data_IF_077616975459
#
_entry.id   IF_077616975459
#
_cell.length_a   1.000
_cell.length_b   1.000
_cell.length_c   1.000
_cell.angle_alpha   90.00
_cell.angle_beta   90.00
_cell.angle_gamma   90.00
#
_symmetry.space_group_name_H-M   'P 1'
#
loop_
_entity.id
_entity.type
_entity.pdbx_description
1 polymer ?
#
# COMPACT_ATOMS: atom_id res chain seq x y z
N UNK A 1 6.47 -2.20 37.04
CA UNK A 1 6.89 -2.19 35.97
C UNK A 1 5.69 -2.08 35.16
N UNK A 2 5.63 -1.09 34.51
CA UNK A 2 4.00 -1.45 33.31
C UNK A 2 4.33 -1.97 32.03
N UNK A 3 3.29 -2.77 32.43
CA UNK A 3 3.39 -3.26 31.15
C UNK A 3 2.94 -2.74 29.46
N UNK A 4 4.00 -2.91 28.54
CA UNK A 4 3.72 -2.36 27.78
C UNK A 4 1.91 -2.65 27.10
N UNK A 5 1.37 -1.88 26.61
CA UNK A 5 0.27 -1.56 25.71
C UNK A 5 0.64 -1.74 24.20
N UNK A 6 0.59 -3.00 23.30
CA UNK A 6 0.62 -3.06 21.97
C UNK A 6 -0.25 -3.06 21.01
N UNK A 7 -0.25 -2.10 19.89
CA UNK A 7 -1.67 -1.99 19.17
C UNK A 7 -1.89 -3.53 18.16
N UNK A 8 -2.65 -4.16 18.33
CA UNK A 8 -3.34 -4.91 17.48
C UNK A 8 -3.45 -5.20 16.28
N UNK A 9 -3.03 -5.67 15.29
CA UNK A 9 -2.97 -5.00 14.02
C UNK A 9 -4.26 -5.59 13.27
N UNK A 10 -5.30 -5.13 12.17
CA UNK A 10 -6.16 -5.86 11.36
C UNK A 10 -5.22 -6.33 10.04
N UNK A 11 -5.54 -7.35 9.75
CA UNK A 11 -4.88 -7.95 8.47
C UNK A 11 -6.01 -8.13 7.51
N UNK A 12 -6.95 -7.58 7.54
CA UNK A 12 -7.91 -7.67 6.45
C UNK A 12 -7.73 -6.39 5.05
N UNK A 13 -7.52 -5.28 5.71
CA UNK A 13 -6.86 -4.39 4.63
C UNK A 13 -5.74 -4.76 3.82
N UNK A 14 -4.53 -5.12 4.25
CA UNK A 14 -3.45 -5.51 3.98
C UNK A 14 -4.49 -6.82 2.92
N UNK A 15 -4.44 -8.21 3.41
CA UNK A 15 -5.41 -9.25 2.74
C UNK A 15 -6.52 -8.51 1.19
N UNK A 16 -7.01 -7.54 1.16
CA UNK A 16 -7.93 -6.99 0.62
C UNK A 16 -7.05 -6.49 -0.49
N UNK A 17 -6.09 -5.53 -0.35
CA UNK A 17 -5.58 -4.89 -1.34
C UNK A 17 -4.56 -6.33 -1.94
N UNK A 18 -3.95 -6.40 -1.65
CA UNK A 18 -3.40 -7.70 -2.00
C UNK A 18 -3.96 -8.50 -3.13
N UNK A 19 -5.33 -8.76 -2.90
CA UNK A 19 -6.15 -9.56 -3.93
C UNK A 19 -6.58 -8.63 -4.97
N UNK A 20 -7.00 -7.50 -4.78
CA UNK A 20 -7.08 -6.06 -5.39
C UNK A 20 -5.68 -6.27 -6.62
N UNK A 21 -4.50 -6.00 -5.90
CA UNK A 21 -3.38 -5.95 -6.90
C UNK A 21 -3.08 -7.14 -7.44
N UNK A 22 -3.24 -8.31 -7.21
CA UNK A 22 -3.10 -9.67 -7.98
C UNK A 22 -3.84 -9.40 -9.05
N UNK A 23 -5.36 -9.01 -8.94
CA UNK A 23 -6.37 -8.88 -9.95
C UNK A 23 -5.81 -8.17 -11.03
N UNK A 24 -5.43 -6.63 -10.64
CA UNK A 24 -4.88 -5.53 -11.68
C UNK A 24 -3.60 -5.78 -12.60
N UNK A 25 -3.01 -6.69 -11.54
CA UNK A 25 -2.25 -7.34 -12.65
C UNK A 25 -2.05 -8.56 -13.37
N UNK A 26 -2.89 -9.36 -12.88
CA UNK A 26 -4.02 -10.44 -14.23
C UNK A 26 -4.41 -9.65 -15.07
N UNK A 27 -5.36 -8.62 -14.64
CA UNK A 27 -5.65 -7.73 -15.87
C UNK A 27 -4.94 -7.18 -16.66
N UNK A 28 -3.57 -6.77 -16.40
CA UNK A 28 -2.31 -6.44 -17.28
C UNK A 28 -1.97 -7.48 -18.05
N UNK A 29 -1.67 -8.31 -17.89
CA UNK A 29 -1.45 -9.84 -18.45
C UNK A 29 -2.39 -10.13 -19.67
N UNK A 30 -3.48 -10.27 -19.04
CA UNK A 30 -4.51 -9.97 -20.26
C UNK A 30 -4.33 -8.91 -21.86
N UNK A 31 -4.47 -7.76 -21.15
CA UNK A 31 -4.09 -6.83 -21.60
C UNK A 31 -3.10 -6.55 -22.71
N UNK A 32 -2.39 -7.15 -22.23
CA UNK A 32 -0.89 -7.34 -23.29
C UNK A 32 -1.48 -8.10 -24.49
N UNK A 33 -2.49 -9.00 -24.62
CA UNK A 33 -2.35 -9.89 -25.83
C UNK A 33 -3.56 -9.00 -26.59
N UNK A 34 -4.51 -8.92 -25.14
CA UNK A 34 -5.56 -8.02 -26.32
C UNK A 34 -5.03 -6.94 -27.23
N UNK A 35 -3.98 -5.89 -26.43
CA UNK A 35 -3.22 -4.85 -27.28
C UNK A 35 -2.26 -5.13 -28.44
N UNK A 36 -1.56 -6.35 -28.00
CA UNK A 36 -0.66 -6.92 -29.14
C UNK A 36 -1.83 -7.07 -30.36
N UNK A 37 -3.02 -7.84 -30.18
CA UNK A 37 -3.79 -8.08 -31.19
C UNK A 37 -4.68 -7.02 -32.18
N UNK A 38 -4.93 -6.03 -31.48
CA UNK A 38 -5.59 -4.82 -31.68
C UNK A 38 -4.49 -4.08 -32.32
N UNK A 39 -3.38 -3.71 -32.25
CA UNK A 39 -2.77 -2.84 -32.61
C UNK A 39 -1.89 -4.01 -33.84
N UNK A 40 -1.71 -5.02 -34.41
CA UNK A 40 -1.59 -5.94 -35.70
C UNK A 40 -2.36 -5.60 -36.54
N UNK A 41 -4.27 -5.97 -35.71
CA UNK A 41 -4.88 -5.40 -36.53
C UNK A 41 -5.52 -4.00 -37.05
N UNK A 42 -4.70 -2.96 -36.08
CA UNK A 42 -4.79 -1.58 -36.87
C UNK A 42 -3.44 -1.23 -37.90
N UNK A 43 -2.17 -2.13 -37.76
CA UNK A 43 -1.45 -1.67 -38.62
C UNK A 43 -1.56 -2.44 -39.65
N UNK A 44 -2.21 -3.83 -40.18
CA UNK A 44 -2.73 -4.28 -41.22
C UNK A 44 -3.96 -3.92 -42.04
N UNK A 45 -4.95 -3.10 -40.95
CA UNK A 45 -5.96 -2.46 -42.00
C UNK A 45 -5.06 -0.97 -42.35
N UNK A 46 -4.16 -0.10 -42.03
CA UNK A 46 -3.78 0.54 -42.52
C UNK A 46 -2.81 0.13 -43.77
N UNK A 47 -3.01 -1.30 -43.80
CA UNK A 47 -1.83 -1.52 -44.76
C UNK A 47 -0.52 -1.45 -44.60
N UNK A 48 0.33 -1.09 -43.55
CA UNK A 48 1.67 -0.01 -43.05
C UNK A 48 2.89 -1.01 -43.32
N UNK A 49 2.38 -2.33 -43.29
CA UNK A 49 3.60 -3.55 -43.70
C UNK A 49 3.95 -3.41 -45.04
N UNK A 50 2.42 -3.45 -46.06
CA UNK A 50 3.17 -3.84 -47.64
C UNK A 50 3.71 -2.33 -47.95
N UNK A 51 2.90 -1.11 -47.45
CA UNK A 51 3.40 -0.26 -48.24
C UNK A 51 5.07 0.57 -47.73
N UNK A 52 5.26 -0.05 -46.75
CA UNK A 52 7.10 0.15 -46.26
C UNK A 52 8.08 -0.80 -46.57
N UNK A 53 7.24 -1.85 -46.51
CA UNK A 53 8.07 -3.35 -47.38
C UNK A 53 8.96 -3.68 -45.97
N UNK A 54 8.38 -3.29 -44.74
CA UNK A 54 8.76 -3.82 -43.40
C UNK A 54 8.26 -5.28 -43.32
N UNK A 55 9.17 -6.53 -42.65
CA UNK A 55 8.74 -7.64 -42.22
C UNK A 55 8.28 -7.69 -41.20
N UNK A 56 9.19 -6.60 -40.71
CA UNK A 56 9.13 -6.81 -38.96
C UNK A 56 7.86 -6.89 -38.19
N UNK A 57 6.60 -5.56 -38.88
CA UNK A 57 5.46 -5.48 -38.90
C UNK A 57 4.50 -6.56 -39.03
N UNK A 58 4.74 -7.46 -38.82
CA UNK A 58 3.87 -8.97 -39.59
C UNK A 58 4.79 -9.53 -38.60
N UNK A 59 5.39 -9.61 -37.64
CA UNK A 59 5.87 -10.96 -36.45
C UNK A 59 4.32 -10.37 -35.15
N UNK A 60 4.18 -11.11 -34.92
CA UNK A 60 3.41 -10.95 -33.82
C UNK A 60 4.04 -10.80 -32.70
N UNK A 61 5.19 -11.21 -32.75
CA UNK A 61 6.38 -10.87 -31.59
C UNK A 61 6.65 -9.24 -31.01
N UNK A 62 6.67 -8.34 -31.83
CA UNK A 62 6.78 -7.28 -31.96
C UNK A 62 5.56 -6.26 -30.61
N UNK A 63 4.44 -6.90 -31.04
CA UNK A 63 3.35 -6.43 -30.59
C UNK A 63 3.27 -6.91 -29.22
N UNK A 64 3.23 -8.36 -29.10
CA UNK A 64 3.18 -8.77 -27.85
C UNK A 64 4.79 -7.59 -26.79
N UNK A 65 5.82 -7.51 -27.34
CA UNK A 65 6.64 -6.95 -26.67
C UNK A 65 6.35 -5.25 -26.22
N UNK A 66 5.76 -4.99 -27.22
CA UNK A 66 5.37 -3.54 -26.80
C UNK A 66 3.98 -3.16 -25.82
N UNK A 67 3.38 -4.45 -25.92
CA UNK A 67 2.11 -4.74 -24.92
C UNK A 67 2.60 -5.15 -23.21
N UNK A 68 3.74 -5.98 -23.29
CA UNK A 68 4.39 -6.32 -22.59
C UNK A 68 5.17 -5.30 -21.80
N UNK A 69 5.86 -4.24 -22.46
CA UNK A 69 6.96 -3.19 -21.78
C UNK A 69 5.40 -2.08 -21.31
N UNK A 70 4.83 -1.92 -21.76
CA UNK A 70 3.59 -1.02 -21.72
C UNK A 70 2.72 -1.46 -20.07
N UNK A 71 2.34 -2.40 -20.10
CA UNK A 71 1.29 -3.14 -19.47
C UNK A 71 2.34 -3.89 -18.18
N UNK A 72 3.22 -3.79 -18.23
CA UNK A 72 4.24 -4.48 -17.57
C UNK A 72 5.09 -3.39 -16.57
N UNK A 73 5.22 -2.18 -17.27
CA UNK A 73 5.24 -0.71 -16.63
C UNK A 73 4.42 -0.86 -15.90
N UNK A 74 3.83 -0.60 -16.02
CA UNK A 74 2.05 -0.46 -15.39
C UNK A 74 1.87 -1.52 -13.98
N UNK A 75 2.17 -2.43 -14.22
CA UNK A 75 1.98 -3.91 -13.12
C UNK A 75 3.09 -3.50 -12.34
N UNK A 76 4.18 -3.24 -12.55
CA UNK A 76 5.75 -3.03 -11.99
C UNK A 76 5.32 -1.56 -10.68
N UNK A 77 4.43 -0.65 -11.43
CA UNK A 77 4.10 0.32 -10.50
C UNK A 77 3.10 -0.25 -9.21
N UNK A 78 2.17 -0.61 -9.57
CA UNK A 78 0.76 -1.43 -8.44
C UNK A 78 1.99 -2.09 -7.68
N UNK A 79 3.09 -2.93 -7.96
CA UNK A 79 3.92 -4.16 -7.36
C UNK A 79 4.47 -2.97 -6.47
N UNK A 80 5.18 -1.66 -6.52
CA UNK A 80 5.63 -0.92 -5.97
C UNK A 80 4.85 -0.22 -4.76
N UNK A 81 3.83 0.19 -5.12
CA UNK A 81 3.18 0.73 -3.73
C UNK A 81 2.64 -0.37 -3.26
N UNK A 82 1.97 -1.60 -3.66
CA UNK A 82 1.72 -2.62 -2.60
C UNK A 82 2.60 -3.15 -2.00
N UNK A 83 4.32 -3.28 -2.47
CA UNK A 83 5.17 -3.05 -1.24
C UNK A 83 5.23 -2.57 -0.04
N UNK A 84 4.99 -0.75 -0.69
CA UNK A 84 5.50 0.08 0.06
C UNK A 84 3.91 -0.14 1.31
N UNK A 85 2.60 -0.37 1.01
CA UNK A 85 1.75 -0.67 1.72
C UNK A 85 1.66 -1.80 2.39
N UNK A 86 2.10 -2.87 2.47
CA UNK A 86 2.20 -3.70 3.15
C UNK A 86 3.66 -3.21 3.90
N UNK A 87 4.47 -2.68 3.50
CA UNK A 87 5.63 -1.91 4.51
C UNK A 87 5.15 -1.07 5.24
N UNK A 88 4.04 -0.04 5.34
CA UNK A 88 3.70 0.62 6.09
C UNK A 88 2.57 0.43 7.21
N UNK A 89 2.30 -0.88 6.84
CA UNK A 89 0.78 -1.87 7.61
C UNK A 89 1.04 -2.85 8.23
N UNK A 90 1.71 -3.68 7.65
CA UNK A 90 2.21 -5.16 8.29
C UNK A 90 3.17 -5.10 9.46
N UNK A 91 4.07 -4.27 8.69
CA UNK A 91 5.59 -4.35 9.25
C UNK A 91 5.97 -2.96 10.60
N UNK A 92 5.04 -2.31 10.57
CA UNK A 92 4.69 -1.46 11.41
C UNK A 92 4.31 -1.74 12.99
N UNK A 93 4.42 -1.31 14.07
CA UNK A 93 4.09 -1.57 15.51
C UNK A 93 4.09 -0.57 16.16
N UNK A 94 2.93 -0.37 16.63
CA UNK A 94 2.82 0.90 17.89
C UNK A 94 2.64 -0.12 19.30
N UNK A 95 3.64 0.74 20.34
CA UNK A 95 2.99 0.26 21.90
C UNK A 95 3.33 1.59 22.32
N UNK A 96 2.38 1.72 23.61
CA UNK A 96 2.52 2.30 24.75
C UNK A 96 3.22 1.70 25.88
N UNK A 97 4.13 2.59 26.31
CA UNK A 97 4.50 2.37 27.56
C UNK A 97 4.40 3.29 28.38
N UNK A 98 4.29 3.74 29.60
CA UNK A 98 3.60 5.14 30.33
C UNK A 98 3.48 6.26 29.27
N UNK A 99 4.00 6.93 29.67
CA UNK A 99 4.41 8.26 29.16
C UNK A 99 4.96 8.44 27.54
N UNK A 100 5.06 7.63 27.24
CA UNK A 100 5.92 7.29 26.07
C UNK A 100 5.34 6.37 25.12
N UNK A 101 5.23 6.48 23.74
CA UNK A 101 4.20 6.15 22.49
C UNK A 101 5.74 6.13 21.90
N UNK A 102 5.36 4.53 21.26
CA UNK A 102 6.54 3.71 20.77
C UNK A 102 5.86 3.47 18.76
N UNK A 103 6.85 3.83 17.88
CA UNK A 103 6.54 3.09 16.57
C UNK A 103 7.27 2.85 15.98
N UNK A 104 7.77 1.39 15.77
CA UNK A 104 8.44 0.68 15.46
C UNK A 104 8.19 0.30 14.01
N UNK A 105 8.85 1.12 12.57
CA UNK A 105 8.57 0.11 11.43
C UNK A 105 10.33 -0.78 11.18
N UNK A 106 9.51 -2.00 10.88
CA UNK A 106 10.76 -2.62 10.32
C UNK A 106 10.71 -3.08 8.96
N UNK A 107 11.62 -2.78 8.83
CA UNK A 107 11.66 -2.90 6.73
C UNK A 107 13.05 -4.30 6.84
N UNK A 108 13.06 -5.42 6.68
CA UNK A 108 13.65 -6.77 5.86
C UNK A 108 15.12 -6.17 6.68
N UNK A 109 16.03 -5.28 6.89
CA UNK A 109 17.45 -5.22 7.44
C UNK A 109 17.14 -3.76 8.35
N UNK A 110 16.20 -3.19 8.20
CA UNK A 110 16.42 -1.73 8.46
C UNK A 110 15.05 -1.89 9.77
N UNK A 111 15.47 -0.88 11.21
CA UNK A 111 14.71 -1.15 11.89
C UNK A 111 14.36 0.39 12.09
N UNK A 112 13.51 1.19 11.54
CA UNK A 112 12.85 2.36 12.60
C UNK A 112 12.17 3.04 13.73
N UNK A 113 12.93 3.38 14.89
CA UNK A 113 12.29 3.01 16.24
C UNK A 113 11.74 4.91 16.24
N UNK A 114 10.77 5.35 16.48
CA UNK A 114 10.32 6.55 16.96
C UNK A 114 9.48 6.56 18.36
N UNK A 115 10.21 7.47 19.12
CA UNK A 115 9.49 7.45 20.59
C UNK A 115 9.67 8.91 20.96
N UNK A 116 8.28 9.08 21.06
CA UNK A 116 7.97 10.44 21.45
C UNK A 116 7.17 10.28 23.03
N UNK A 117 7.62 11.40 23.86
CA UNK A 117 6.74 11.75 25.01
C UNK A 117 5.53 12.56 24.83
N UNK A 118 4.43 12.24 25.13
CA UNK A 118 2.94 12.57 25.14
C UNK A 118 2.61 14.19 25.43
N UNK A 119 3.91 14.31 26.71
CA UNK A 119 3.77 15.64 27.34
C UNK A 119 4.54 16.57 26.74
N UNK A 120 5.39 16.33 25.55
CA UNK A 120 6.00 16.90 24.90
C UNK A 120 4.97 18.46 23.62
N UNK A 121 5.54 19.40 23.50
CA UNK A 121 4.98 20.36 22.95
C UNK A 121 5.45 20.23 21.56
N UNK A 122 4.12 20.42 20.69
CA UNK A 122 3.73 20.29 19.44
C UNK A 122 3.59 18.64 18.29
N UNK A 123 3.25 17.81 19.54
CA UNK A 123 3.14 16.27 18.93
C UNK A 123 1.57 16.58 18.76
N UNK A 124 0.72 15.85 17.55
CA UNK A 124 -0.54 15.67 17.79
C UNK A 124 -0.79 14.33 17.68
N UNK A 125 -1.32 13.68 18.37
CA UNK A 125 -1.78 12.37 18.54
C UNK A 125 -3.34 12.52 17.54
N UNK A 126 -3.81 11.92 16.72
CA UNK A 126 -5.27 11.87 16.17
C UNK A 126 -6.11 10.50 15.84
N UNK A 127 -7.00 10.39 16.80
CA UNK A 127 -7.62 9.14 15.90
C UNK A 127 -8.45 9.48 15.24
N UNK A 128 -8.74 8.46 13.82
CA UNK A 128 -9.27 8.60 13.07
C UNK A 128 -10.20 7.52 12.96
N UNK A 129 -11.43 7.70 13.81
CA UNK A 129 -12.16 6.51 13.84
C UNK A 129 -13.54 7.40 12.84
N UNK A 130 -14.75 6.52 13.46
CA UNK A 130 -15.84 6.74 12.55
C UNK A 130 -16.47 5.42 12.36
N UNK A 131 -17.96 5.64 12.34
CA UNK A 131 -19.15 4.63 12.29
C UNK A 131 -18.77 3.07 11.74
N UNK A 132 -18.09 3.40 9.98
CA UNK A 132 -17.95 2.13 9.31
C UNK A 132 -16.50 2.15 9.24
N UNK A 133 -15.81 2.77 9.96
CA UNK A 133 -14.50 2.39 10.56
C UNK A 133 -14.15 1.62 11.66
N UNK A 134 -14.64 1.56 12.44
CA UNK A 134 -14.87 0.79 13.36
C UNK A 134 -15.44 -0.30 13.22
N UNK A 135 -16.46 -0.74 12.27
CA UNK A 135 -17.15 -1.93 12.16
C UNK A 135 -16.09 -2.90 11.28
N UNK A 136 -15.67 -2.49 10.10
CA UNK A 136 -14.48 -2.64 8.88
C UNK A 136 -13.07 -2.73 10.17
N UNK A 137 -13.13 -2.50 10.95
CA UNK A 137 -11.35 -2.19 11.37
C UNK A 137 -10.57 -1.55 10.77
N UNK A 138 -11.05 -0.07 10.30
CA UNK A 138 -10.07 0.86 9.35
C UNK A 138 -9.76 1.72 10.47
N UNK A 139 -9.68 1.89 11.43
CA UNK A 139 -9.42 2.69 12.43
C UNK A 139 -8.13 2.96 12.71
N UNK A 140 -7.75 4.07 12.54
CA UNK A 140 -5.88 4.21 12.48
C UNK A 140 -5.80 5.54 13.25
N UNK A 141 -4.71 5.37 13.89
CA UNK A 141 -4.02 6.55 14.71
C UNK A 141 -3.03 7.17 13.85
N UNK A 142 -3.03 8.68 13.79
CA UNK A 142 -1.92 9.44 12.80
C UNK A 142 -1.63 10.37 14.25
N UNK A 143 -0.01 10.20 13.70
CA UNK A 143 1.21 11.01 14.30
C UNK A 143 1.60 12.06 13.85
N UNK A 144 1.29 13.07 13.76
CA UNK A 144 2.00 14.30 13.44
C UNK A 144 2.71 15.27 14.80
N UNK A 145 3.98 15.09 14.13
CA UNK A 145 5.32 15.85 14.55
C UNK A 145 5.77 17.29 13.80
N UNK A 146 6.22 17.96 14.41
CA UNK A 146 6.48 19.23 13.61
C UNK A 146 7.98 19.16 13.02
N UNK A 147 8.68 17.98 13.31
CA UNK A 147 10.10 17.85 13.11
C UNK A 147 9.98 16.55 11.34
N UNK A 148 8.58 15.91 11.68
CA UNK A 148 9.14 14.81 11.12
C UNK A 148 7.22 14.49 9.84
N UNK A 149 7.72 14.29 8.91
CA UNK A 149 6.53 13.75 7.84
C UNK A 149 5.64 12.75 8.83
N UNK A 150 4.14 13.23 8.56
CA UNK A 150 2.86 12.65 9.34
C UNK A 150 3.09 10.94 9.26
N UNK A 151 2.64 10.59 10.55
CA UNK A 151 3.34 8.56 10.59
C UNK A 151 1.52 8.45 11.24
N UNK A 152 1.46 7.13 10.72
CA UNK A 152 0.91 6.16 10.75
C UNK A 152 0.59 4.93 11.67
N UNK A 153 -0.26 4.82 12.17
CA UNK A 153 -0.06 3.22 12.50
C UNK A 153 -0.56 2.44 11.82
N UNK A 154 -0.63 1.20 11.99
CA UNK A 154 -1.43 -0.05 11.46
C UNK A 154 -2.77 0.49 11.00
N UNK A 155 -3.94 -0.18 10.56
CA UNK A 155 -4.90 -0.45 10.84
C UNK A 155 -5.91 -1.16 11.47
N UNK A 156 -6.89 -0.87 12.34
CA UNK A 156 -6.68 -1.67 13.65
C UNK A 156 -8.89 -1.92 14.20
N UNK A 157 -8.67 -2.65 15.10
CA UNK A 157 -10.31 -2.90 15.31
C UNK A 157 -10.27 -1.94 16.65
N UNK A 158 -11.10 -0.97 16.87
CA UNK A 158 -11.27 -0.22 18.30
C UNK A 158 -11.77 -1.64 19.59
N UNK A 159 -12.61 -2.62 19.38
CA UNK A 159 -13.11 -3.65 20.05
C UNK A 159 -12.09 -4.35 21.09
N UNK A 160 -11.03 -4.40 19.97
CA UNK A 160 -9.38 -5.47 20.17
C UNK A 160 -8.63 -4.29 21.30
N UNK A 161 -8.38 -3.10 20.85
CA UNK A 161 -7.63 -1.92 21.40
C UNK A 161 -7.76 -0.92 21.89
N UNK A 162 -9.14 -1.07 22.50
CA UNK A 162 -9.56 0.00 23.76
C UNK A 162 -9.17 0.28 25.12
N UNK A 163 -8.16 -0.73 25.39
CA UNK A 163 -6.58 -0.49 26.34
C UNK A 163 -6.31 0.46 25.97
N UNK A 164 -5.58 0.74 24.56
CA UNK A 164 -4.69 1.43 23.80
C UNK A 164 -5.15 2.50 24.01
N UNK A 165 -6.33 2.63 23.20
CA UNK A 165 -7.42 4.03 23.22
C UNK A 165 -7.38 4.89 24.36
N UNK A 166 -8.43 4.12 25.44
CA UNK A 166 -8.10 4.49 26.27
C UNK A 166 -6.97 5.36 27.21
N UNK A 167 -5.70 4.38 27.25
CA UNK A 167 -4.57 5.44 27.73
C UNK A 167 -4.26 6.28 26.85
N UNK A 168 -4.94 6.47 25.57
CA UNK A 168 -4.16 7.48 24.84
C UNK A 168 -4.71 8.62 24.89
N UNK A 169 -6.16 8.79 24.81
CA UNK A 169 -7.14 9.35 24.50
C UNK A 169 -8.00 10.12 25.38
N UNK A 170 -7.63 9.20 26.87
CA UNK A 170 -8.65 9.71 28.02
C UNK A 170 -10.08 9.74 27.64
N UNK A 171 -10.95 8.83 26.78
CA UNK A 171 -12.15 8.56 26.83
C UNK A 171 -12.88 8.12 28.16
#
# INVERSE_FOLDING_TARGET
METPIRLKINPIPPVFVTLIVFGVLYGCYFAVEISAIYLQKFTDFLLIPKVLNLPILQDQRLYIAVGVIIFGYIGLGFILDWIRFIGRTCFTVLFLKGDFLFLERKFFFDKNVFQWNRKQNGIQVIHKTGLLRGFLGLERIVIVSPDFKTLYSPFFFPSQNGNLIRGLFEY
#
